data_IF_816367143521
#
_entry.id   IF_816367143521
#
_cell.length_a   1.000
_cell.length_b   1.000
_cell.length_c   1.000
_cell.angle_alpha   90.00
_cell.angle_beta   90.00
_cell.angle_gamma   90.00
#
_symmetry.space_group_name_H-M   'P 1'
#
loop_
_entity.id
_entity.type
_entity.pdbx_description
1 polymer ?
#
# COMPACT_ATOMS: atom_id res chain seq x y z
N UNK A 1 12.36 30.73 3.40
CA UNK A 1 12.46 29.07 3.22
C UNK A 1 13.58 28.49 2.76
N UNK A 2 14.37 27.72 3.67
CA UNK A 2 15.91 26.89 3.46
C UNK A 2 15.70 25.59 3.50
N UNK A 3 16.38 24.46 2.80
CA UNK A 3 16.67 23.11 2.92
C UNK A 3 16.46 22.83 4.61
N UNK A 4 17.42 23.55 5.49
CA UNK A 4 16.89 22.46 7.28
C UNK A 4 15.73 22.85 7.42
N UNK A 5 14.44 23.96 7.32
CA UNK A 5 13.82 23.86 7.65
C UNK A 5 12.98 23.27 7.16
N UNK A 6 12.94 22.96 5.60
CA UNK A 6 11.96 21.85 5.02
C UNK A 6 12.21 20.70 5.42
N UNK A 7 13.34 20.31 5.60
CA UNK A 7 13.69 18.74 6.31
C UNK A 7 13.21 18.63 7.42
N UNK A 8 13.28 19.46 8.61
CA UNK A 8 12.84 19.91 9.61
C UNK A 8 11.21 20.16 9.69
N UNK A 9 10.86 20.16 8.97
CA UNK A 9 9.23 20.05 8.51
C UNK A 9 8.91 18.69 8.43
N UNK A 10 9.18 18.16 7.11
CA UNK A 10 8.97 16.94 6.51
C UNK A 10 9.35 15.64 7.54
N UNK A 11 10.55 15.41 8.11
CA UNK A 11 10.92 14.42 8.84
C UNK A 11 9.72 14.87 10.71
N UNK A 12 9.44 15.72 10.90
CA UNK A 12 8.52 16.09 11.88
C UNK A 12 7.26 15.23 11.35
N UNK A 13 6.52 15.87 10.59
CA UNK A 13 5.80 14.87 9.79
C UNK A 13 5.68 13.52 9.47
N UNK A 14 6.67 13.14 9.00
CA UNK A 14 6.95 11.78 8.71
C UNK A 14 7.00 10.71 10.36
N UNK A 15 7.42 11.44 11.01
CA UNK A 15 7.56 10.57 12.67
C UNK A 15 7.13 11.05 13.64
N UNK A 16 5.61 11.63 12.63
CA UNK A 16 4.41 11.90 13.64
C UNK A 16 5.18 12.76 15.58
N UNK A 17 6.85 13.05 15.50
CA UNK A 17 7.43 13.13 16.68
C UNK A 17 8.62 14.33 16.43
N UNK A 18 8.69 15.69 17.31
CA UNK A 18 9.70 16.70 16.70
C UNK A 18 11.20 15.91 17.30
N UNK A 19 11.10 14.62 18.43
CA UNK A 19 11.89 14.05 19.30
C UNK A 19 13.07 12.83 18.49
N UNK A 20 11.84 12.65 17.31
CA UNK A 20 12.18 11.03 16.67
C UNK A 20 12.75 11.88 15.43
N UNK A 21 12.12 12.97 15.02
CA UNK A 21 12.70 13.62 13.79
C UNK A 21 14.09 14.43 14.28
N UNK A 22 14.27 14.93 15.16
CA UNK A 22 15.61 15.68 15.78
C UNK A 22 16.97 14.30 15.76
N UNK A 23 16.82 13.11 16.41
CA UNK A 23 17.25 12.21 16.55
C UNK A 23 17.50 11.75 14.62
N UNK A 24 16.94 11.34 14.00
CA UNK A 24 17.01 11.25 12.37
C UNK A 24 17.60 12.23 11.87
N UNK A 25 17.67 13.99 12.28
CA UNK A 25 18.26 14.77 11.53
C UNK A 25 19.92 15.19 12.20
N UNK A 26 20.03 14.42 13.39
CA UNK A 26 21.33 14.63 14.08
C UNK A 26 20.80 16.03 14.85
N UNK A 27 19.98 16.52 15.63
CA UNK A 27 19.45 18.06 15.80
C UNK A 27 19.45 17.96 17.37
N UNK A 28 19.10 18.82 17.48
CA UNK A 28 18.28 18.94 18.97
C UNK A 28 16.81 18.56 18.95
N UNK A 29 15.82 18.52 19.42
CA UNK A 29 14.45 18.51 19.47
C UNK A 29 14.56 20.22 19.37
N UNK A 30 14.89 21.09 20.38
CA UNK A 30 14.56 22.56 20.08
C UNK A 30 15.18 23.02 19.10
N UNK A 31 15.95 22.58 18.32
CA UNK A 31 16.69 23.44 16.88
C UNK A 31 15.47 22.66 15.92
N UNK A 32 14.94 21.80 15.60
CA UNK A 32 13.75 21.11 14.50
C UNK A 32 12.49 22.01 15.11
N UNK A 33 12.34 22.32 16.59
CA UNK A 33 11.34 22.89 16.85
C UNK A 33 11.44 24.07 16.27
N UNK A 34 12.41 24.97 16.34
CA UNK A 34 12.64 26.27 15.90
C UNK A 34 12.91 26.29 14.21
N UNK A 35 13.05 25.91 13.76
CA UNK A 35 13.19 25.45 12.30
C UNK A 35 12.01 25.35 11.89
N UNK A 36 11.11 24.59 12.04
CA UNK A 36 9.89 24.81 11.68
C UNK A 36 9.10 25.74 11.75
N UNK A 37 9.24 26.27 13.24
CA UNK A 37 8.09 28.05 13.53
C UNK A 37 8.80 28.57 12.62
N UNK A 38 10.08 28.73 12.41
CA UNK A 38 10.80 30.23 11.54
C UNK A 38 10.54 29.85 10.27
N UNK A 39 9.89 28.43 10.06
CA UNK A 39 9.16 28.09 8.26
C UNK A 39 7.75 28.49 8.44
N UNK A 40 7.22 28.00 9.45
CA UNK A 40 5.39 28.63 9.83
C UNK A 40 5.59 30.24 9.57
N UNK A 41 6.36 31.05 10.42
CA UNK A 41 6.58 32.52 10.74
C UNK A 41 6.50 33.03 8.81
N UNK A 42 7.60 32.44 8.27
CA UNK A 42 7.78 33.03 7.11
C UNK A 42 6.34 32.92 6.08
N UNK A 43 5.69 31.85 6.28
CA UNK A 43 4.76 30.97 5.07
C UNK A 43 3.32 31.90 5.56
N UNK A 44 3.39 32.30 7.04
CA UNK A 44 1.87 33.05 7.94
C UNK A 44 0.97 32.40 7.97
N UNK A 45 1.30 30.88 8.14
CA UNK A 45 0.60 29.66 8.36
C UNK A 45 1.27 28.80 8.90
N UNK A 46 0.04 28.11 9.97
CA UNK A 46 1.01 27.38 11.02
C UNK A 46 0.62 25.53 9.85
N UNK A 47 1.68 24.99 9.70
CA UNK A 47 1.98 23.57 8.98
C UNK A 47 1.86 22.56 10.02
N UNK A 48 2.16 22.28 11.50
CA UNK A 48 1.51 21.49 12.29
C UNK A 48 0.75 21.97 13.26
N UNK A 49 -0.22 21.14 13.52
CA UNK A 49 -0.93 21.09 14.74
C UNK A 49 -0.03 20.38 16.31
N UNK A 50 0.20 21.64 16.64
CA UNK A 50 0.76 21.49 18.22
C UNK A 50 -0.33 21.32 19.19
N UNK A 51 -1.40 21.07 18.87
CA UNK A 51 -2.49 21.03 19.99
C UNK A 51 -2.85 19.37 19.92
N UNK A 52 -2.74 18.63 19.58
CA UNK A 52 -3.00 16.93 19.15
C UNK A 52 -1.65 16.57 19.96
N UNK A 53 -1.79 15.55 20.61
CA UNK A 53 -1.15 14.32 21.45
C UNK A 53 0.04 13.91 20.59
N UNK A 54 0.29 14.08 19.51
CA UNK A 54 0.77 13.89 19.05
C UNK A 54 1.03 15.17 17.83
N UNK A 55 2.29 15.62 16.95
CA UNK A 55 2.50 16.37 15.74
C UNK A 55 1.50 15.90 14.87
N UNK A 56 0.38 16.81 14.02
CA UNK A 56 -0.43 16.41 13.09
C UNK A 56 -0.06 17.43 12.10
N UNK A 57 -0.32 17.08 10.52
CA UNK A 57 -0.58 18.22 9.37
C UNK A 57 -1.68 18.89 9.65
N UNK A 58 -1.65 20.46 9.18
CA UNK A 58 -3.15 21.33 9.42
C UNK A 58 -3.36 20.92 8.34
N UNK A 59 -4.40 21.36 7.40
CA UNK A 59 -4.77 21.45 6.22
C UNK A 59 -3.58 22.19 5.39
N UNK A 60 -3.41 23.61 5.49
CA UNK A 60 -1.96 23.67 4.81
C UNK A 60 -0.55 23.05 4.76
N UNK A 61 -0.42 22.73 5.88
CA UNK A 61 0.46 21.49 6.28
C UNK A 61 0.45 20.15 5.19
N UNK A 62 -0.89 19.96 5.09
CA UNK A 62 -0.73 18.65 3.79
C UNK A 62 -0.33 18.97 2.24
N UNK A 63 -0.95 20.65 2.16
CA UNK A 63 -0.39 20.79 0.88
C UNK A 63 1.23 21.28 0.29
N UNK A 64 1.67 21.64 1.53
CA UNK A 64 3.04 21.46 2.09
C UNK A 64 3.75 20.97 1.84
N UNK A 65 3.65 19.79 2.71
CA UNK A 65 3.87 18.32 2.45
C UNK A 65 4.20 17.91 1.48
N UNK A 66 2.85 17.48 0.76
CA UNK A 66 2.80 17.17 -0.72
C UNK A 66 3.83 17.69 -1.97
N UNK A 67 4.13 19.22 -1.78
CA UNK A 67 4.53 20.10 -2.60
C UNK A 67 6.15 19.50 -2.37
N UNK A 68 6.66 20.04 -1.36
CA UNK A 68 7.91 20.08 -0.44
C UNK A 68 8.77 18.58 -0.59
N UNK A 69 7.73 17.25 -0.10
CA UNK A 69 8.84 15.95 -0.25
C UNK A 69 8.53 15.62 -1.82
N UNK A 70 8.10 15.77 -2.97
CA UNK A 70 8.35 16.35 -3.90
C UNK A 70 9.47 16.57 -4.93
N UNK A 71 9.77 18.05 -4.36
CA UNK A 71 10.87 18.93 -4.68
C UNK A 71 12.24 18.16 -3.84
N UNK A 72 12.05 18.11 -2.22
CA UNK A 72 13.24 17.27 -2.10
C UNK A 72 13.53 16.08 -2.32
N UNK A 73 12.52 15.04 -2.67
CA UNK A 73 12.81 13.64 -3.47
C UNK A 73 13.52 14.19 -4.72
N UNK A 74 13.03 14.81 -5.84
CA UNK A 74 13.58 15.42 -7.13
C UNK A 74 15.31 15.95 -6.78
N UNK A 75 15.60 16.76 -5.79
CA UNK A 75 17.05 17.27 -5.63
C UNK A 75 17.40 16.24 -5.26
N UNK A 76 17.15 15.04 -4.33
CA UNK A 76 17.93 14.23 -3.91
C UNK A 76 18.35 13.11 -5.25
N UNK A 77 17.25 12.96 -6.02
CA UNK A 77 17.77 11.75 -7.57
C UNK A 77 18.43 12.55 -8.56
N UNK A 78 18.64 14.16 -8.24
CA UNK A 78 19.71 15.13 -8.89
C UNK A 78 21.07 14.27 -8.55
N UNK A 79 21.01 14.79 -6.91
CA UNK A 79 22.07 14.18 -6.68
C UNK A 79 22.83 12.89 -6.50
N UNK A 80 21.74 12.28 -6.36
CA UNK A 80 22.35 10.73 -6.79
C UNK A 80 22.71 10.38 -7.85
N UNK A 81 22.14 11.02 -9.02
CA UNK A 81 22.39 11.24 -10.52
C UNK A 81 23.78 11.66 -10.82
N UNK A 82 24.16 12.68 -10.05
CA UNK A 82 25.34 13.06 -10.06
C UNK A 82 26.47 12.91 -9.27
N UNK A 83 26.00 12.05 -8.88
CA UNK A 83 26.99 11.01 -7.38
C UNK A 83 26.98 9.95 -8.28
N UNK A 84 26.31 8.73 -9.15
CA UNK A 84 26.47 8.08 -9.69
C UNK A 84 27.68 8.50 -11.38
N UNK A 85 27.46 9.28 -11.92
CA UNK A 85 28.40 9.99 -13.10
C UNK A 85 29.69 10.04 -12.46
N UNK A 86 30.23 10.38 -11.17
CA UNK A 86 31.35 10.01 -10.90
C UNK A 86 31.38 8.47 -10.28
N UNK A 87 30.69 7.33 -10.01
CA UNK A 87 31.20 6.66 -9.21
C UNK A 87 30.40 5.16 -10.48
N UNK A 88 29.63 5.25 -11.11
CA UNK A 88 28.77 4.37 -11.77
C UNK A 88 27.90 3.35 -10.28
N UNK A 89 27.63 4.21 -9.70
CA UNK A 89 26.69 3.37 -8.33
C UNK A 89 25.17 2.96 -8.78
N UNK A 90 24.81 2.40 -8.17
CA UNK A 90 23.56 1.37 -8.39
C UNK A 90 22.53 2.74 -7.87
N UNK A 91 21.63 2.64 -8.94
CA UNK A 91 20.20 3.53 -9.15
C UNK A 91 19.10 2.58 -8.26
N UNK A 92 18.73 2.96 -7.23
CA UNK A 92 17.75 2.59 -6.28
C UNK A 92 16.53 2.62 -7.14
N UNK A 93 15.59 1.56 -6.71
CA UNK A 93 13.74 1.63 -7.36
C UNK A 93 13.38 0.99 -6.21
N UNK A 94 12.42 1.94 -5.41
CA UNK A 94 11.79 1.38 -4.73
C UNK A 94 10.21 1.28 -4.09
N UNK A 95 10.19 -0.04 -4.21
CA UNK A 95 8.61 -0.64 -4.47
C UNK A 95 7.85 -0.73 -3.59
N UNK A 96 6.72 -0.69 -2.93
CA UNK A 96 5.74 -0.90 -1.76
C UNK A 96 5.20 -1.86 -2.39
N UNK A 97 4.88 -2.90 -1.83
CA UNK A 97 3.40 -3.61 -1.63
C UNK A 97 2.55 -3.46 -0.37
N UNK A 98 1.07 -3.78 -0.99
CA UNK A 98 0.01 -3.74 0.08
C UNK A 98 0.08 -4.67 0.72
N UNK A 99 -0.14 -4.38 2.70
CA UNK A 99 0.13 -5.45 3.01
C UNK A 99 -0.66 -6.81 2.79
N UNK A 100 -2.16 -6.19 2.07
CA UNK A 100 -3.26 -7.53 1.20
C UNK A 100 -2.41 -8.54 0.44
N UNK A 101 -1.39 -8.12 -0.32
CA UNK A 101 -0.44 -8.88 -1.49
C UNK A 101 0.42 -9.73 -0.75
N UNK A 102 1.06 -11.08 -1.65
CA UNK A 102 1.94 -11.64 -1.08
C UNK A 102 3.02 -11.38 -2.38
N UNK A 103 4.21 -10.33 -1.49
CA UNK A 103 4.85 -10.52 -2.59
C UNK A 103 5.89 -11.69 -3.18
N UNK A 104 5.92 -13.01 -1.62
CA UNK A 104 6.65 -14.24 -2.29
C UNK A 104 6.20 -15.26 -3.12
N UNK A 105 5.00 -15.06 -4.16
CA UNK A 105 4.18 -15.39 -4.74
C UNK A 105 4.72 -15.24 -6.13
N UNK A 106 3.66 -14.82 -7.26
CA UNK A 106 4.21 -14.68 -8.40
C UNK A 106 4.93 -13.26 -8.51
N UNK A 107 5.08 -12.28 -8.11
CA UNK A 107 5.60 -11.05 -7.95
C UNK A 107 6.94 -11.33 -7.79
N UNK A 108 7.41 -12.26 -6.93
CA UNK A 108 8.74 -12.62 -7.01
C UNK A 108 9.61 -12.68 -8.08
N UNK A 109 8.53 -13.55 -8.99
CA UNK A 109 9.57 -13.46 -10.39
C UNK A 109 9.40 -12.44 -11.39
N UNK A 110 8.76 -11.15 -11.47
CA UNK A 110 8.64 -9.78 -11.63
C UNK A 110 10.05 -9.27 -10.95
N UNK A 111 10.37 -9.31 -9.83
CA UNK A 111 11.04 -8.80 -9.00
C UNK A 111 12.48 -9.53 -9.72
N UNK A 112 13.04 -10.91 -9.97
CA UNK A 112 14.11 -11.62 -9.90
C UNK A 112 14.45 -11.22 -11.48
N UNK A 113 13.24 -11.13 -12.61
CA UNK A 113 13.80 -10.95 -13.93
C UNK A 113 14.16 -9.39 -13.84
N UNK A 114 12.98 -8.42 -13.20
CA UNK A 114 13.60 -6.87 -13.54
C UNK A 114 15.07 -7.07 -12.58
N UNK A 115 15.46 -7.21 -11.58
CA UNK A 115 16.91 -7.37 -10.88
C UNK A 115 17.83 -7.87 -12.16
N UNK A 116 17.42 -9.10 -13.07
CA UNK A 116 18.36 -9.50 -13.72
C UNK A 116 18.56 -8.96 -15.02
N UNK A 117 17.76 -8.05 -15.12
CA UNK A 117 17.97 -6.93 -16.49
C UNK A 117 18.70 -5.62 -16.08
N UNK A 118 18.37 -4.94 -14.54
CA UNK A 118 19.09 -4.44 -14.26
C UNK A 118 19.93 -4.98 -12.75
N UNK A 119 21.28 -5.23 -13.12
CA UNK A 119 21.77 -5.76 -11.80
C UNK A 119 22.87 -4.60 -10.92
N UNK A 120 22.31 -3.49 -11.40
CA UNK A 120 23.18 -2.10 -10.90
C UNK A 120 22.30 -1.62 -10.18
N UNK A 121 21.23 -2.24 -10.30
CA UNK A 121 20.06 -1.32 -9.26
C UNK A 121 19.51 -2.03 -8.17
N UNK A 122 19.32 -1.16 -7.30
CA UNK A 122 19.02 -1.88 -5.35
C UNK A 122 17.98 -1.96 -5.92
N UNK A 123 17.13 -2.45 -5.58
CA UNK A 123 15.62 -2.89 -5.16
C UNK A 123 15.69 -2.48 -3.43
N UNK A 124 14.43 -1.87 -3.30
CA UNK A 124 13.89 -1.51 -1.60
C UNK A 124 12.39 -1.58 -2.21
N UNK A 125 12.29 -3.24 -1.03
CA UNK A 125 10.77 -3.29 -1.13
C UNK A 125 10.11 -3.41 0.49
N UNK A 126 9.43 -2.63 0.32
CA UNK A 126 8.47 -2.50 1.44
C UNK A 126 6.64 -3.08 1.45
N UNK A 127 6.66 -3.49 2.65
CA UNK A 127 5.39 -4.11 2.79
C UNK A 127 4.49 -3.58 3.85
N UNK A 128 3.16 -2.84 3.35
CA UNK A 128 3.09 -1.27 4.01
C UNK A 128 1.47 -1.60 3.85
N UNK A 129 0.81 -0.78 4.98
CA UNK A 129 -0.60 -0.21 5.03
C UNK A 129 -0.74 0.44 3.88
N UNK A 130 -2.06 0.49 3.54
CA UNK A 130 -2.50 0.81 1.93
C UNK A 130 -2.49 2.27 1.91
N UNK A 131 -2.72 3.13 3.52
CA UNK A 131 -2.78 4.62 3.68
C UNK A 131 -1.06 4.84 3.43
N UNK A 132 -0.05 4.41 3.98
CA UNK A 132 1.15 4.67 4.52
C UNK A 132 1.84 4.60 2.75
N UNK A 133 1.45 3.08 2.34
CA UNK A 133 1.89 3.56 0.91
C UNK A 133 1.38 3.68 0.37
N UNK A 134 0.52 5.05 0.40
CA UNK A 134 -0.27 5.76 -0.78
C UNK A 134 0.52 7.65 -0.12
N UNK A 135 0.21 7.55 0.69
CA UNK A 135 1.74 8.52 1.35
C UNK A 135 2.91 8.74 0.88
N UNK A 136 3.59 7.34 0.90
CA UNK A 136 4.72 7.56 0.65
C UNK A 136 5.05 7.66 -0.78
N UNK A 137 3.81 7.20 -1.45
CA UNK A 137 3.95 7.08 -3.45
C UNK A 137 3.76 8.70 -3.35
N UNK A 138 2.73 9.53 -2.67
CA UNK A 138 2.88 10.79 -2.62
C UNK A 138 4.11 11.89 -2.60
N UNK A 139 4.92 11.35 -1.53
CA UNK A 139 5.88 11.84 -1.16
C UNK A 139 7.03 11.90 -1.70
N UNK A 140 6.83 10.59 -2.63
CA UNK A 140 8.18 10.01 -3.60
C UNK A 140 9.18 9.44 -2.44
N UNK A 141 8.49 9.01 -1.97
CA UNK A 141 9.54 7.91 -0.76
C UNK A 141 9.48 6.72 -1.27
N UNK A 142 8.22 6.27 -1.70
CA UNK A 142 8.74 5.27 -2.74
C UNK A 142 8.23 5.56 -4.58
N UNK A 143 8.55 4.79 -5.39
CA UNK A 143 8.59 4.96 -6.98
C UNK A 143 7.69 4.42 -7.42
N UNK A 144 6.82 2.99 -6.79
CA UNK A 144 6.05 2.15 -7.38
C UNK A 144 5.52 1.61 -6.40
N UNK A 145 4.07 1.29 -6.20
CA UNK A 145 3.51 0.49 -5.26
C UNK A 145 2.16 -0.75 -5.89
N UNK A 146 2.34 -1.78 -5.42
CA UNK A 146 1.45 -2.75 -5.65
C UNK A 146 0.39 -2.64 -4.83
N UNK A 147 -1.07 -2.80 -5.81
CA UNK A 147 -2.29 -2.66 -4.59
C UNK A 147 -3.16 -3.68 -5.44
N UNK A 148 -4.42 -3.86 -4.79
CA UNK A 148 -5.94 -4.49 -5.54
C UNK A 148 -6.32 -3.60 -5.85
N UNK A 149 -7.27 -3.81 -7.10
CA UNK A 149 -8.14 -2.78 -7.64
C UNK A 149 -9.02 -2.11 -7.03
N UNK A 150 -9.83 -2.74 -6.38
CA UNK A 150 -10.87 -2.26 -5.01
C UNK A 150 -10.00 -1.79 -3.45
N UNK A 151 -8.39 -1.50 -3.61
CA UNK A 151 -8.03 -0.84 -2.55
C UNK A 151 -7.09 -0.03 -3.35
N UNK A 152 -6.42 0.35 -4.68
CA UNK A 152 -5.87 1.47 -4.94
C UNK A 152 -6.53 2.83 -4.54
N UNK A 153 -5.47 3.62 -3.94
CA UNK A 153 -6.22 5.40 -3.80
C UNK A 153 -6.07 5.81 -5.03
N UNK A 154 -7.81 6.34 -4.64
CA UNK A 154 -8.30 7.76 -5.53
C UNK A 154 -7.74 9.11 -5.60
N UNK A 155 -6.26 9.20 -5.74
CA UNK A 155 -5.88 10.44 -5.56
C UNK A 155 -5.02 11.39 -6.54
N UNK A 156 -5.33 12.48 -6.86
CA UNK A 156 -5.07 13.00 -8.37
C UNK A 156 -3.23 13.03 -8.26
N UNK A 157 -2.71 12.75 -7.35
CA UNK A 157 -1.62 13.02 -7.41
C UNK A 157 -0.67 11.65 -7.76
N UNK A 158 -1.20 10.61 -7.93
CA UNK A 158 -1.35 9.23 -8.59
C UNK A 158 -1.62 8.66 -9.46
N UNK A 159 -1.09 7.76 -10.48
CA UNK A 159 -1.34 7.24 -11.52
C UNK A 159 -1.55 5.29 -11.13
N UNK A 160 -2.50 4.60 -11.70
CA UNK A 160 -2.27 3.42 -11.77
C UNK A 160 -2.57 2.99 -12.92
N UNK A 161 -1.84 1.27 -13.13
CA UNK A 161 -2.17 0.78 -14.70
C UNK A 161 -2.15 -0.44 -14.45
N UNK A 162 -3.41 -1.03 -14.75
CA UNK A 162 -3.44 -2.70 -14.63
C UNK A 162 -2.13 -3.45 -15.03
N UNK A 163 -2.18 -4.56 -14.75
CA UNK A 163 -0.73 -5.00 -14.53
C UNK A 163 -1.32 -6.45 -14.85
N UNK A 164 -2.42 -6.99 -14.24
CA UNK A 164 -2.53 -8.43 -14.42
C UNK A 164 -3.84 -8.81 -13.80
N UNK A 165 -4.92 -9.51 -14.17
CA UNK A 165 -6.02 -9.92 -13.37
C UNK A 165 -5.85 -10.61 -12.40
N UNK A 166 -6.47 -10.41 -11.14
CA UNK A 166 -6.41 -11.52 -9.92
C UNK A 166 -7.82 -12.21 -9.94
N UNK A 167 -8.22 -13.03 -8.77
CA UNK A 167 -9.57 -13.94 -8.89
C UNK A 167 -9.73 -13.93 -7.42
N UNK A 168 -10.77 -13.48 -7.24
CA UNK A 168 -11.05 -12.78 -5.94
C UNK A 168 -12.15 -14.35 -5.45
N UNK A 169 -11.84 -14.82 -4.43
CA UNK A 169 -12.46 -15.78 -3.62
C UNK A 169 -13.17 -15.39 -2.16
N UNK A 170 -13.79 -16.19 -1.95
CA UNK A 170 -14.51 -16.30 -0.56
C UNK A 170 -13.01 -17.69 -0.21
N UNK A 171 -12.56 -17.25 1.08
CA UNK A 171 -11.61 -18.56 1.69
C UNK A 171 -12.65 -19.12 3.00
N UNK A 172 -12.63 -20.34 3.22
CA UNK A 172 -13.22 -20.95 4.37
C UNK A 172 -11.99 -21.96 4.55
N UNK A 173 -12.45 -22.74 5.93
CA UNK A 173 -11.83 -23.91 6.11
C UNK A 173 -11.94 -25.18 5.08
N UNK A 174 -11.29 -25.48 4.97
CA UNK A 174 -11.24 -26.95 3.48
C UNK A 174 -12.21 -27.94 3.87
N UNK A 175 -12.27 -28.16 5.01
CA UNK A 175 -13.42 -29.35 5.19
C UNK A 175 -15.13 -29.09 4.91
N UNK A 176 -14.89 -27.20 5.09
CA UNK A 176 -16.69 -27.23 4.47
C UNK A 176 -16.29 -26.58 3.14
N UNK A 177 -15.76 -27.23 2.60
CA UNK A 177 -15.29 -26.74 0.89
C UNK A 177 -14.98 -28.14 0.26
N UNK A 178 -14.77 -29.27 0.79
CA UNK A 178 -14.49 -30.37 0.47
C UNK A 178 -15.43 -30.75 -0.58
N UNK A 179 -16.49 -30.42 -0.31
CA UNK A 179 -18.03 -31.52 -1.50
C UNK A 179 -18.22 -30.52 -2.58
N UNK A 180 -17.07 -30.08 -3.28
CA UNK A 180 -17.26 -29.19 -4.06
C UNK A 180 -18.21 -27.30 -4.30
N UNK A 181 -18.49 -27.12 -5.32
CA UNK A 181 -19.41 -25.62 -4.96
C UNK A 181 -20.55 -25.72 -5.21
N UNK A 182 -21.38 -26.72 -5.06
CA UNK A 182 -22.97 -26.97 -5.40
C UNK A 182 -23.08 -26.98 -3.54
N UNK A 183 -23.79 -25.92 -3.00
CA UNK A 183 -23.60 -25.65 -1.26
C UNK A 183 -22.80 -25.17 -0.99
N UNK A 184 -21.70 -25.15 -1.21
CA UNK A 184 -20.19 -24.24 -0.92
C UNK A 184 -20.68 -23.18 0.25
N UNK A 185 -21.37 -22.21 -0.76
CA UNK A 185 -21.50 -21.08 -0.19
C UNK A 185 -22.76 -20.88 0.24
N UNK A 186 -23.88 -21.66 0.58
CA UNK A 186 -24.88 -22.19 1.57
C UNK A 186 -23.95 -22.68 3.15
N UNK A 187 -23.13 -23.68 3.20
CA UNK A 187 -22.39 -23.79 4.40
C UNK A 187 -21.16 -22.93 5.12
N UNK A 188 -20.68 -22.07 4.02
CA UNK A 188 -20.23 -21.24 4.51
C UNK A 188 -21.05 -19.59 5.43
N UNK A 189 -22.08 -19.85 4.85
CA UNK A 189 -23.09 -18.60 5.64
C UNK A 189 -23.42 -18.88 6.60
N UNK A 190 -23.32 -20.07 7.66
CA UNK A 190 -23.95 -20.10 8.95
C UNK A 190 -22.07 -19.88 9.94
N UNK A 191 -21.42 -19.64 9.04
CA UNK A 191 -19.65 -19.68 9.98
C UNK A 191 -19.66 -17.65 9.45
N UNK A 192 -19.30 -17.11 10.87
CA UNK A 192 -18.80 -15.20 10.60
C UNK A 192 -17.71 -14.99 9.78
N UNK A 193 -18.26 -14.23 8.73
CA UNK A 193 -16.99 -13.32 7.71
C UNK A 193 -16.53 -12.53 8.63
N UNK A 194 -15.10 -12.50 8.77
CA UNK A 194 -14.17 -11.93 9.07
C UNK A 194 -13.60 -10.69 8.56
N UNK A 195 -13.87 -9.61 8.73
CA UNK A 195 -13.00 -7.95 7.44
C UNK A 195 -12.64 -7.73 8.70
N UNK A 196 -11.60 -6.73 8.41
CA UNK A 196 -10.71 -5.57 8.78
C UNK A 196 -11.64 -3.92 8.57
N UNK A 197 -11.93 -3.32 9.57
CA UNK A 197 -12.54 -2.17 9.56
C UNK A 197 -11.51 -1.31 8.53
N UNK A 198 -11.35 -1.32 7.44
CA UNK A 198 -10.41 -0.36 6.56
C UNK A 198 -11.61 0.25 5.33
N UNK A 199 -11.55 1.42 5.13
CA UNK A 199 -12.50 2.11 3.97
C UNK A 199 -12.16 0.81 2.81
N UNK A 200 -10.98 0.08 2.81
CA UNK A 200 -10.92 -0.66 1.97
C UNK A 200 -12.08 -1.70 1.50
N UNK A 201 -12.63 -2.31 2.25
CA UNK A 201 -13.46 -3.32 2.21
C UNK A 201 -15.12 -2.58 1.71
N UNK A 202 -14.78 -1.07 2.00
CA UNK A 202 -16.09 -0.82 1.57
C UNK A 202 -16.72 -0.65 -0.20
N UNK A 203 -15.67 -1.21 -1.08
CA UNK A 203 -16.08 -1.98 -2.01
C UNK A 203 -16.68 -3.59 -1.87
N UNK A 204 -15.84 -3.76 -1.46
CA UNK A 204 -16.16 -5.80 -1.18
C UNK A 204 -17.97 -5.40 -0.52
N UNK A 205 -18.02 -4.96 0.62
CA UNK A 205 -19.30 -4.80 1.65
C UNK A 205 -20.47 -4.54 0.16
N UNK A 206 -20.44 -3.46 -0.72
CA UNK A 206 -21.16 -2.91 -1.22
C UNK A 206 -21.62 -4.05 -2.38
N UNK A 207 -20.50 -4.87 -2.92
CA UNK A 207 -20.72 -5.57 -4.19
C UNK A 207 -21.17 -6.89 -3.53
N UNK A 208 -20.36 -7.95 -2.10
CA UNK A 208 -20.85 -9.05 -1.63
C UNK A 208 -22.05 -8.64 -0.88
N UNK A 209 -21.90 -7.81 0.20
CA UNK A 209 -23.03 -7.85 1.35
C UNK A 209 -23.92 -7.10 1.35
N UNK A 210 -24.01 -6.32 0.33
CA UNK A 210 -24.99 -4.84 -0.04
C UNK A 210 -26.57 -5.34 0.21
N UNK A 211 -27.32 -4.52 0.96
CA UNK A 211 -28.73 -4.83 0.76
C UNK A 211 -29.23 -5.89 -0.30
N UNK A 212 -30.29 -7.10 -0.17
CA UNK A 212 -30.24 -7.94 -0.64
C UNK A 212 -31.09 -7.97 -2.12
N UNK A 213 -31.44 -6.66 -2.25
CA UNK A 213 -31.55 -6.12 -4.07
C UNK A 213 -30.38 -5.83 -4.89
N UNK A 214 -29.36 -5.58 -3.89
CA UNK A 214 -27.82 -5.14 -4.44
C UNK A 214 -26.87 -6.06 -4.41
N UNK A 215 -26.99 -7.23 -3.46
CA UNK A 215 -25.55 -7.74 -3.81
C UNK A 215 -25.84 -8.41 -4.95
N UNK A 216 -24.69 -8.83 -5.52
CA UNK A 216 -24.65 -9.24 -7.19
C UNK A 216 -24.17 -10.65 -7.15
N UNK A 217 -23.90 -11.29 -5.64
CA UNK A 217 -23.45 -12.81 -5.30
C UNK A 217 -24.31 -13.55 -3.98
N UNK A 218 -25.06 -12.51 -3.28
CA UNK A 218 -25.92 -13.16 -2.63
C UNK A 218 -25.12 -14.07 -1.52
N UNK A 219 -23.99 -13.30 -1.14
CA UNK A 219 -23.00 -13.88 0.28
C UNK A 219 -23.78 -12.95 1.28
N UNK A 220 -24.51 -13.75 2.34
CA UNK A 220 -25.36 -13.70 3.69
C UNK A 220 -24.96 -14.06 4.92
N UNK A 221 -23.35 -13.67 5.52
CA UNK A 221 -22.94 -14.72 6.60
C UNK A 221 -24.28 -13.75 7.51
N UNK A 222 -24.18 -14.83 8.27
CA UNK A 222 -25.33 -15.17 9.49
C UNK A 222 -24.66 -13.93 10.42
N UNK A 223 -23.15 -13.81 10.53
CA UNK A 223 -22.64 -13.17 11.13
C UNK A 223 -21.11 -12.13 10.39
N UNK A 224 -21.21 -11.02 10.80
CA UNK A 224 -20.45 -10.48 9.91
C UNK A 224 -19.32 -9.65 11.04
N UNK A 225 -18.48 -10.08 11.22
CA UNK A 225 -17.06 -9.22 12.64
C UNK A 225 -16.18 -8.41 12.10
N UNK A 226 -16.17 -7.49 12.66
CA UNK A 226 -14.75 -6.70 12.28
C UNK A 226 -13.55 -6.87 13.10
N UNK A 227 -12.35 -7.49 12.70
CA UNK A 227 -11.14 -7.72 13.29
C UNK A 227 -10.20 -5.55 12.94
N UNK A 228 -9.42 -5.82 14.05
CA UNK A 228 -8.57 -4.37 14.24
C UNK A 228 -7.31 -4.29 13.06
N UNK A 229 -6.96 -5.59 12.45
CA UNK A 229 -5.86 -5.84 11.70
C UNK A 229 -5.98 -6.49 11.17
N UNK A 230 -5.42 -6.84 9.81
CA UNK A 230 -5.08 -7.86 8.53
C UNK A 230 -4.05 -9.21 9.70
N UNK A 231 -3.28 -8.79 10.70
CA UNK A 231 -2.42 -10.46 11.54
C UNK A 231 -3.83 -10.84 12.28
N UNK A 232 -4.82 -10.06 12.98
CA UNK A 232 -5.50 -10.29 14.17
C UNK A 232 -6.62 -11.64 12.79
N UNK A 233 -7.13 -10.78 11.92
CA UNK A 233 -7.95 -11.59 11.21
C UNK A 233 -7.03 -13.09 10.47
N UNK A 234 -5.28 -12.93 10.02
CA UNK A 234 -5.06 -14.32 9.73
C UNK A 234 -4.88 -15.46 10.66
N UNK A 235 -4.62 -14.51 12.15
CA UNK A 235 -4.79 -15.46 13.41
C UNK A 235 -6.13 -16.12 13.53
N UNK A 236 -7.15 -15.72 13.19
CA UNK A 236 -8.58 -16.09 13.15
C UNK A 236 -8.68 -17.24 12.21
N UNK A 237 -8.20 -16.25 10.84
CA UNK A 237 -8.53 -17.93 9.81
C UNK A 237 -7.50 -19.01 10.48
N UNK A 238 -6.61 -18.89 10.74
CA UNK A 238 -5.49 -19.72 11.23
C UNK A 238 -6.48 -20.76 12.13
N UNK A 239 -7.25 -20.56 13.04
CA UNK A 239 -7.41 -21.25 14.18
C UNK A 239 -8.83 -21.16 14.58
N UNK A 240 -9.41 -20.43 13.88
CA UNK A 240 -11.00 -20.02 14.19
C UNK A 240 -11.69 -21.13 12.61
N UNK A 241 -13.18 -21.29 12.93
CA UNK A 241 -13.52 -21.69 12.12
C UNK A 241 -14.55 -20.28 11.39
N UNK A 242 -14.11 -19.44 10.07
CA UNK A 242 -14.34 -18.43 10.10
C UNK A 242 -14.20 -18.27 8.15
N UNK A 243 -14.82 -17.63 8.00
CA UNK A 243 -14.68 -16.84 6.40
C UNK A 243 -13.99 -15.36 6.20
N UNK A 244 -13.48 -15.34 5.00
CA UNK A 244 -13.07 -13.70 4.93
C UNK A 244 -13.28 -13.81 2.89
N UNK A 245 -12.91 -12.96 2.63
CA UNK A 245 -12.64 -12.69 0.94
C UNK A 245 -11.48 -12.29 0.89
N UNK A 246 -10.50 -12.37 -0.42
CA UNK A 246 -9.26 -12.06 -0.55
C UNK A 246 -8.62 -12.36 -2.23
N UNK A 247 -8.08 -11.74 -2.71
CA UNK A 247 -7.57 -12.45 -4.27
C UNK A 247 -6.59 -13.96 -3.83
N UNK A 248 -6.72 -14.83 -4.69
CA UNK A 248 -6.09 -16.14 -4.30
C UNK A 248 -4.75 -16.15 -5.18
N UNK A 249 -4.78 -15.57 -6.33
CA UNK A 249 -3.22 -15.32 -7.38
C UNK A 249 -2.28 -14.12 -6.38
N UNK A 250 -2.95 -13.30 -5.72
CA UNK A 250 -2.04 -12.04 -5.05
C UNK A 250 -1.91 -12.45 -3.67
N UNK A 251 -3.10 -12.16 -3.15
CA UNK A 251 -3.43 -12.20 -1.92
C UNK A 251 -2.64 -12.95 -0.68
N UNK A 252 -2.45 -12.75 0.40
CA UNK A 252 -2.00 -13.31 1.32
C UNK A 252 -2.54 -14.27 1.88
N UNK A 253 -3.95 -14.32 1.60
CA UNK A 253 -4.46 -15.59 2.47
C UNK A 253 -4.57 -17.05 1.22
N UNK A 254 -3.92 -16.77 0.62
CA UNK A 254 -3.58 -17.95 -0.33
C UNK A 254 -2.38 -19.34 0.24
N UNK A 255 -1.63 -18.63 1.35
CA UNK A 255 -1.07 -19.53 1.79
C UNK A 255 -0.94 -19.99 3.21
N UNK A 256 -2.33 -19.65 3.50
CA UNK A 256 -2.64 -19.93 5.18
C UNK A 256 -3.08 -21.07 5.27
N UNK A 257 -2.40 -22.35 5.46
CA UNK A 257 -2.58 -24.09 6.05
C UNK A 257 -4.24 -24.34 6.05
N UNK A 258 -4.67 -24.76 6.08
CA UNK A 258 -6.09 -25.52 6.74
C UNK A 258 -6.99 -24.72 5.84
N UNK A 259 -6.94 -23.71 4.69
CA UNK A 259 -8.20 -22.71 3.86
C UNK A 259 -7.96 -23.55 2.45
N UNK A 260 -9.56 -23.45 2.02
CA UNK A 260 -9.65 -23.74 0.96
C UNK A 260 -10.40 -22.27 0.43
N UNK A 261 -10.34 -22.23 -0.89
CA UNK A 261 -11.06 -21.03 -1.62
C UNK A 261 -11.73 -21.48 -2.58
N UNK A 262 -12.79 -20.60 -2.89
CA UNK A 262 -14.03 -20.87 -3.88
C UNK A 262 -14.20 -19.09 -4.35
N UNK A 263 -13.92 -19.54 -6.10
CA UNK A 263 -14.11 -18.72 -6.98
C UNK A 263 -15.29 -17.39 -6.75
N UNK A 264 -15.03 -16.42 -6.43
CA UNK A 264 -16.28 -15.31 -6.85
C UNK A 264 -16.38 -15.00 -8.74
N UNK A 265 -17.82 -15.02 -8.79
CA UNK A 265 -17.84 -13.87 -10.47
C UNK A 265 -17.12 -12.45 -10.25
N UNK A 266 -16.11 -11.83 -9.76
CA UNK A 266 -16.05 -10.59 -9.21
C UNK A 266 -14.46 -10.15 -10.25
N UNK A 267 -14.41 -9.70 -11.78
CA UNK A 267 -14.00 -9.39 -11.48
C UNK A 267 -12.64 -8.44 -10.53
N UNK A 268 -10.68 -8.85 -10.84
CA UNK A 268 -10.17 -7.89 -9.90
C UNK A 268 -9.03 -8.05 -10.62
N UNK A 269 -8.12 -7.10 -10.19
CA UNK A 269 -7.05 -6.68 -11.00
C UNK A 269 -5.85 -6.15 -9.92
N UNK A 270 -4.80 -6.49 -10.30
CA UNK A 270 -3.13 -6.01 -9.72
C UNK A 270 -2.88 -4.57 -10.43
N UNK A 271 -3.22 -3.55 -9.45
CA UNK A 271 -2.48 -2.18 -10.43
C UNK A 271 -1.01 -2.51 -9.61
N UNK A 272 -0.29 -1.14 -10.59
CA UNK A 272 1.04 -1.08 -9.96
C UNK A 272 0.66 0.79 -10.00
N UNK A 273 0.13 1.08 -8.97
CA UNK A 273 0.27 2.58 -8.53
C UNK A 273 1.85 3.47 -8.54
N UNK A 274 1.69 4.58 -9.14
CA UNK A 274 3.07 5.26 -8.78
C UNK A 274 2.83 6.52 -8.86
N UNK A 275 3.74 7.72 -8.70
CA UNK A 275 3.58 9.54 -8.80
C UNK A 275 3.23 9.52 -10.48
N UNK A 276 2.18 11.04 -9.93
CA UNK A 276 1.77 11.91 -11.48
C UNK A 276 2.52 12.24 -12.04
N UNK A 277 3.65 12.73 -11.43
CA UNK A 277 4.57 13.89 -11.75
C UNK A 277 5.81 13.23 -12.41
N UNK A 278 6.58 13.69 -11.92
CA UNK A 278 7.88 12.71 -12.21
C UNK A 278 8.22 11.60 -11.92
N UNK A 279 8.34 10.43 -13.17
CA UNK A 279 8.64 9.03 -12.41
C UNK A 279 10.20 8.80 -12.29
N UNK A 280 10.11 7.62 -12.05
CA UNK A 280 12.19 6.84 -12.02
C UNK A 280 11.94 6.47 -13.14
N UNK A 281 13.30 6.40 -13.65
CA UNK A 281 13.72 6.28 -15.15
C UNK A 281 13.44 4.85 -15.31
N UNK A 282 13.32 3.82 -14.08
CA UNK A 282 13.03 2.79 -14.53
C UNK A 282 12.15 1.96 -14.23
N UNK A 283 10.97 3.01 -14.23
CA UNK A 283 9.48 2.85 -14.05
C UNK A 283 8.49 2.09 -14.98
N UNK A 284 8.79 2.42 -16.24
CA UNK A 284 8.03 1.61 -17.62
C UNK A 284 8.39 0.37 -18.07
N UNK A 285 10.02 0.25 -17.54
CA UNK A 285 10.43 -1.23 -17.85
C UNK A 285 10.51 -1.83 -16.34
N UNK A 286 10.19 -1.46 -15.61
CA UNK A 286 9.84 -2.48 -14.39
C UNK A 286 7.65 -2.92 -14.52
N UNK A 287 7.10 -1.91 -15.49
CA UNK A 287 5.52 -2.15 -15.35
C UNK A 287 5.65 -3.03 -16.71
N UNK A 288 6.41 -3.26 -18.00
CA UNK A 288 6.77 -3.55 -18.53
C UNK A 288 6.88 -5.48 -18.31
N UNK A 289 8.29 -5.68 -17.70
CA UNK A 289 8.75 -6.58 -17.01
C UNK A 289 7.34 -7.26 -16.46
N UNK A 290 6.57 -6.42 -15.31
CA UNK A 290 5.43 -6.98 -14.53
C UNK A 290 4.30 -7.29 -16.09
N UNK A 291 3.79 -6.74 -16.53
CA UNK A 291 2.95 -7.53 -17.20
C UNK A 291 3.09 -8.37 -18.02
N UNK A 292 4.59 -8.70 -18.44
CA UNK A 292 5.37 -9.95 -18.96
C UNK A 292 5.03 -10.93 -18.28
N UNK A 293 5.75 -10.80 -17.27
CA UNK A 293 5.94 -12.02 -16.42
C UNK A 293 4.66 -12.32 -16.27
N UNK A 294 3.30 -11.51 -15.71
CA UNK A 294 1.70 -11.87 -14.71
C UNK A 294 0.91 -12.39 -15.80
N UNK A 295 1.67 -11.64 -16.96
CA UNK A 295 0.35 -12.11 -17.95
C UNK A 295 -0.06 -13.83 -17.92
N UNK A 296 -1.11 -14.06 -18.04
CA UNK A 296 -1.80 -15.11 -17.97
C UNK A 296 -1.77 -15.43 -19.49
N UNK A 297 -1.36 -16.78 -20.16
CA UNK A 297 -2.13 -17.36 -21.21
C UNK A 297 -3.15 -17.19 -21.34
N UNK A 298 -4.41 -16.92 -22.20
CA UNK A 298 -5.53 -16.97 -22.44
C UNK A 298 -5.39 -17.84 -22.99
#
# INVERSE_FOLDING_TARGET
MNRTQVQCFLRTAEEHSFTKAAAALYMSQQSVSRQVALMEEELGTALLDRGAPRPALTPAGQVYYAALSTADRQLNLLQEDLADRRQRLTRRFRIGFSQWLNPWGELRQVLTRFQQAHPGTALELLHLENEDLSERLISGALDAGFFSDGQAPNRRELKSRRIAKGELCLYAPADVLADGSAGAADRCRDLPMLMVPAWEYSFLERRLIGSQEQAEFGLHPAQLLSLPNLQSLEAALRFGRCTTVGDSRFGVFSSIPGLGSLPLPLEEHLLLVYPAGQQHPLLEDFARTAEEVLRTEE
#
